data_IF_708307297213
#
_entry.id   IF_708307297213
#
_cell.length_a   1.000
_cell.length_b   1.000
_cell.length_c   1.000
_cell.angle_alpha   90.00
_cell.angle_beta   90.00
_cell.angle_gamma   90.00
#
_symmetry.space_group_name_H-M   'P 1'
#
loop_
_entity.id
_entity.type
_entity.pdbx_description
1 polymer ?
#
# COMPACT_ATOMS: atom_id res chain seq x y z
N UNK A 1 12.45 13.89 10.65
CA UNK A 1 13.21 12.66 11.15
C UNK A 1 12.02 11.61 10.49
N UNK A 2 13.00 10.48 10.64
CA UNK A 2 12.26 9.07 9.98
C UNK A 2 10.46 9.12 10.64
N UNK A 3 11.13 9.52 12.47
CA UNK A 3 10.07 9.09 13.31
C UNK A 3 8.95 10.03 13.09
N UNK A 4 8.79 11.02 12.84
CA UNK A 4 7.90 12.38 12.18
C UNK A 4 7.34 11.58 10.92
N UNK A 5 7.87 10.97 9.94
CA UNK A 5 6.99 10.51 8.67
C UNK A 5 6.19 9.43 9.14
N UNK A 6 6.69 9.04 10.00
CA UNK A 6 6.10 7.41 10.90
C UNK A 6 4.68 7.76 11.55
N UNK A 7 4.96 8.59 12.47
CA UNK A 7 3.62 9.97 12.93
C UNK A 7 2.40 10.14 11.49
N UNK A 8 3.08 10.67 10.95
CA UNK A 8 1.90 11.57 9.76
C UNK A 8 1.58 10.32 8.84
N UNK A 9 2.25 8.96 8.54
CA UNK A 9 1.72 7.95 8.04
C UNK A 9 0.92 7.64 8.78
N UNK A 10 0.91 6.83 10.29
CA UNK A 10 -0.02 6.83 11.54
C UNK A 10 -1.48 7.03 11.47
N UNK A 11 -1.29 8.17 11.04
CA UNK A 11 -2.34 9.74 11.46
C UNK A 11 -2.74 9.67 9.75
N UNK A 12 -2.56 9.54 8.99
CA UNK A 12 -3.33 9.29 7.27
C UNK A 12 -4.03 8.07 7.40
N UNK A 13 -2.95 6.69 8.07
CA UNK A 13 -4.15 5.76 7.81
C UNK A 13 -4.86 5.75 8.72
N UNK A 14 -5.17 6.11 10.25
CA UNK A 14 -6.56 6.86 10.44
C UNK A 14 -7.45 7.07 10.10
N UNK A 15 -7.28 8.31 9.09
CA UNK A 15 -8.51 8.46 8.44
C UNK A 15 -8.65 8.10 7.45
N UNK A 16 -8.30 6.90 7.04
CA UNK A 16 -8.32 6.08 6.54
C UNK A 16 -8.89 4.78 6.63
N UNK A 17 -9.53 4.91 8.12
CA UNK A 17 -10.35 3.93 8.91
C UNK A 17 -9.13 2.76 9.31
N UNK A 18 -8.07 2.96 9.14
CA UNK A 18 -7.23 1.68 10.17
C UNK A 18 -7.38 1.53 11.94
N UNK A 19 -7.44 0.71 12.27
CA UNK A 19 -7.59 0.65 14.13
C UNK A 19 -7.03 -0.85 13.74
N UNK A 20 -6.49 -0.82 15.29
CA UNK A 20 -6.41 -1.51 16.37
C UNK A 20 -6.43 -3.17 15.71
N UNK A 21 -5.40 -3.85 15.20
CA UNK A 21 -6.19 -5.37 14.73
C UNK A 21 -6.38 -5.55 13.08
N UNK A 22 -6.62 -4.08 12.55
CA UNK A 22 -7.23 -4.09 11.11
C UNK A 22 -5.38 -4.45 10.81
N UNK A 23 -5.44 -5.15 8.97
CA UNK A 23 -4.48 -5.67 8.54
C UNK A 23 -4.21 -3.99 7.53
N UNK A 24 -2.80 -3.94 7.47
CA UNK A 24 -2.11 -3.24 6.18
C UNK A 24 -1.44 -4.33 5.51
N UNK A 25 -1.23 -4.31 4.09
CA UNK A 25 -1.03 -4.79 3.00
C UNK A 25 0.35 -4.45 2.78
N UNK A 26 1.53 -4.22 2.69
CA UNK A 26 2.81 -3.51 1.68
C UNK A 26 3.15 -4.10 1.03
N UNK A 27 2.87 -4.21 -0.29
CA UNK A 27 3.49 -4.45 -1.65
C UNK A 27 3.88 -2.99 -1.48
N UNK A 28 5.47 -3.20 -1.53
CA UNK A 28 6.67 -2.30 -1.69
C UNK A 28 8.09 -2.56 -1.94
N UNK A 29 8.65 -2.24 -2.84
CA UNK A 29 10.14 -2.61 -3.21
C UNK A 29 10.77 -2.20 -1.85
N UNK A 30 12.31 -2.42 -2.13
CA UNK A 30 13.33 -1.49 -0.98
C UNK A 30 13.17 -0.33 -1.07
N UNK A 31 12.07 -0.21 -0.49
CA UNK A 31 12.27 2.00 -0.17
C UNK A 31 12.07 2.30 1.20
N UNK A 32 12.26 3.50 1.53
CA UNK A 32 12.15 3.81 3.15
C UNK A 32 11.13 3.83 3.12
N UNK A 33 9.73 3.72 2.62
CA UNK A 33 8.60 4.32 2.78
C UNK A 33 7.48 2.60 3.34
N UNK A 34 8.51 1.95 3.03
CA UNK A 34 8.68 0.39 3.53
C UNK A 34 8.96 0.23 4.99
N UNK A 35 9.76 1.10 5.55
CA UNK A 35 10.42 1.22 6.69
C UNK A 35 8.80 2.16 7.66
N UNK A 36 8.74 3.07 7.30
CA UNK A 36 7.49 4.01 7.89
C UNK A 36 6.24 3.43 7.82
N UNK A 37 5.79 2.81 6.68
CA UNK A 37 4.43 2.09 6.70
C UNK A 37 4.86 0.81 7.96
N UNK A 38 5.68 -0.09 8.31
CA UNK A 38 6.03 -0.72 9.59
C UNK A 38 5.91 0.08 10.86
N UNK A 39 6.61 1.46 11.25
CA UNK A 39 6.49 1.96 12.27
C UNK A 39 5.25 2.63 12.56
N UNK A 40 4.21 2.89 11.17
CA UNK A 40 3.21 3.24 11.43
C UNK A 40 2.31 2.25 11.84
N UNK A 41 2.15 1.29 11.16
CA UNK A 41 1.60 -0.21 11.65
C UNK A 41 1.56 -0.30 13.20
N UNK A 42 2.68 -0.32 13.82
CA UNK A 42 3.21 -0.85 15.12
C UNK A 42 2.64 0.51 16.13
N UNK A 43 2.74 1.69 15.90
CA UNK A 43 1.68 2.72 16.20
C UNK A 43 0.80 2.77 16.64
N UNK A 44 -0.25 2.07 15.78
CA UNK A 44 -1.59 2.20 15.45
C UNK A 44 -1.93 0.59 15.99
N UNK A 45 -1.19 -0.20 16.50
CA UNK A 45 -1.44 -2.02 16.64
C UNK A 45 -1.82 -2.76 15.72
N UNK A 46 -2.24 -2.37 14.02
CA UNK A 46 -2.01 -2.57 12.91
C UNK A 46 -1.18 -3.65 13.25
N UNK A 47 -1.40 -5.00 12.16
CA UNK A 47 -1.01 -5.52 11.75
C UNK A 47 -0.80 -5.50 10.20
N UNK A 48 0.98 -5.44 9.94
CA UNK A 48 1.17 -5.43 8.84
C UNK A 48 1.39 -6.85 7.94
N UNK A 49 1.12 -6.96 7.02
CA UNK A 49 0.79 -8.03 6.25
C UNK A 49 2.12 -7.88 4.83
N UNK A 50 2.93 -8.35 4.80
CA UNK A 50 3.72 -8.38 3.82
C UNK A 50 3.62 -9.09 2.57
N UNK A 51 3.96 -8.60 1.13
CA UNK A 51 3.46 -9.04 -0.19
C UNK A 51 4.53 -9.01 -0.91
N UNK A 52 5.34 -9.76 -1.09
CA UNK A 52 6.75 -9.63 -2.08
C UNK A 52 6.45 -9.09 -3.44
N UNK A 53 6.98 -8.00 -3.72
CA UNK A 53 6.98 -7.38 -5.44
C UNK A 53 7.35 -8.68 -6.43
N UNK A 54 8.48 -9.51 -5.68
CA UNK A 54 8.28 -10.72 -6.80
C UNK A 54 7.31 -11.61 -7.03
N UNK A 55 6.00 -11.97 -6.21
CA UNK A 55 4.91 -12.73 -6.82
C UNK A 55 4.50 -12.11 -7.72
N UNK A 56 3.86 -13.62 -8.40
CA UNK A 56 3.08 -13.44 -9.68
C UNK A 56 1.74 -13.30 -9.94
N UNK A 57 0.91 -13.26 -10.76
CA UNK A 57 -0.56 -12.66 -10.46
C UNK A 57 -1.14 -14.01 -9.81
N UNK A 58 -1.22 -14.81 -9.69
CA UNK A 58 -1.88 -16.12 -9.46
C UNK A 58 -1.30 -15.86 -7.45
N UNK A 59 -0.29 -15.38 -7.42
CA UNK A 59 0.22 -15.31 -6.22
C UNK A 59 -0.41 -14.43 -5.40
N UNK A 60 -0.26 -13.05 -5.87
CA UNK A 60 -0.58 -12.19 -5.58
C UNK A 60 -2.30 -11.93 -5.46
N UNK A 61 -2.91 -12.96 -5.98
CA UNK A 61 -4.77 -12.89 -6.05
C UNK A 61 -5.09 -13.63 -4.64
N UNK A 62 -4.15 -14.78 -4.65
CA UNK A 62 -4.35 -15.54 -3.53
C UNK A 62 -3.89 -14.93 -2.03
N UNK A 63 -2.86 -14.30 -2.16
CA UNK A 63 -2.41 -13.61 -1.17
C UNK A 63 -3.65 -12.15 -0.55
N UNK A 64 -3.98 -11.85 -1.62
CA UNK A 64 -4.62 -9.93 -1.89
C UNK A 64 -6.09 -10.63 -0.89
N UNK A 65 -6.31 -12.20 -1.20
CA UNK A 65 -7.56 -12.49 -0.92
C UNK A 65 -7.57 -12.64 1.00
N UNK A 66 -6.54 -13.79 1.26
CA UNK A 66 -5.84 -14.15 2.55
C UNK A 66 -5.81 -12.86 3.60
N UNK A 67 -5.40 -11.54 2.80
CA UNK A 67 -4.54 -10.58 3.38
C UNK A 67 -5.79 -9.72 4.73
N UNK A 68 -7.38 -9.67 3.96
CA UNK A 68 -7.94 -9.36 4.29
C UNK A 68 -8.02 -7.88 4.68
N UNK A 69 -6.98 -7.20 3.79
CA UNK A 69 -6.44 -5.44 4.35
C UNK A 69 -7.32 -4.57 3.79
N UNK A 70 -7.43 -3.60 4.99
CA UNK A 70 -8.40 -2.57 4.56
C UNK A 70 -7.14 -1.48 3.78
N UNK A 71 -6.04 -1.25 3.97
CA UNK A 71 -5.51 -0.56 3.12
C UNK A 71 -3.82 -1.28 2.70
N UNK A 72 -3.74 -1.46 1.39
CA UNK A 72 -2.90 -1.77 0.98
C UNK A 72 -1.80 -0.64 0.24
N UNK A 73 -0.45 -0.93 0.94
CA UNK A 73 0.45 0.43 0.05
C UNK A 73 1.36 -0.31 -1.16
N UNK A 74 1.70 0.26 -1.87
CA UNK A 74 2.40 -0.50 -3.47
C UNK A 74 3.38 0.96 -3.74
N UNK A 75 4.05 0.43 -4.86
CA UNK A 75 4.49 1.34 -5.66
C UNK A 75 4.27 1.53 -7.05
N UNK A 76 4.23 2.82 -7.46
CA UNK A 76 3.91 2.93 -9.40
C UNK A 76 4.87 1.72 -10.13
N UNK A 77 6.53 1.87 -9.63
CA UNK A 77 7.10 0.69 -10.41
C UNK A 77 8.28 0.73 -8.93
N UNK A 78 8.93 -0.36 -9.49
CA UNK A 78 10.47 -0.62 -8.95
C UNK A 78 11.67 -0.92 -10.00
N UNK A 79 12.86 -0.10 -9.50
CA UNK A 79 13.79 -0.49 -9.97
C UNK A 79 14.81 -1.88 -9.56
N UNK A 80 14.69 -2.72 -9.65
CA UNK A 80 16.20 -4.02 -9.84
C UNK A 80 16.30 -4.85 -10.88
N UNK A 81 17.76 -5.05 -10.57
CA UNK A 81 18.04 -6.13 -11.84
C UNK A 81 18.34 -5.26 -12.76
N UNK A 82 18.78 -4.09 -12.94
CA UNK A 82 19.12 -3.22 -14.27
C UNK A 82 17.57 -2.97 -14.85
N UNK A 83 16.63 -3.32 -14.53
CA UNK A 83 15.37 -2.86 -15.46
C UNK A 83 14.48 -2.18 -14.34
N UNK A 84 13.31 -1.06 -15.04
CA UNK A 84 12.12 -0.60 -14.41
C UNK A 84 11.19 -2.08 -14.62
N UNK A 85 10.29 -1.94 -13.45
CA UNK A 85 9.61 -3.33 -13.33
C UNK A 85 8.25 -2.44 -12.90
N UNK A 86 6.87 -3.33 -13.53
CA UNK A 86 5.53 -2.15 -13.08
C UNK A 86 5.27 -3.29 -11.72
N UNK A 87 4.93 -2.36 -10.93
CA UNK A 87 4.40 -3.16 -9.61
C UNK A 87 2.04 -2.75 -9.39
N UNK A 88 2.28 -1.49 -9.28
CA UNK A 88 1.05 -0.96 -9.52
C UNK A 88 0.28 -2.20 -10.75
N UNK A 89 0.61 -1.72 -11.88
CA UNK A 89 -0.35 -2.95 -12.61
C UNK A 89 -0.29 -4.44 -12.17
N UNK A 90 0.52 -5.06 -11.60
CA UNK A 90 0.51 -6.82 -11.06
C UNK A 90 -0.31 -6.55 -10.33
N UNK A 91 -0.51 -5.35 -8.84
CA UNK A 91 -1.60 -5.15 -8.16
C UNK A 91 -2.74 -5.00 -8.48
N UNK A 92 -2.97 -4.31 -9.18
CA UNK A 92 -3.93 -3.74 -10.07
C UNK A 92 -5.10 -5.06 -11.11
N UNK A 93 -4.10 -6.22 -11.43
CA UNK A 93 -4.71 -7.20 -12.25
C UNK A 93 -5.11 -8.27 -11.26
N UNK A 94 -4.28 -7.87 -10.12
CA UNK A 94 -4.22 -9.31 -8.94
C UNK A 94 -6.01 -9.19 -8.58
N UNK A 95 -6.12 -7.70 -8.18
CA UNK A 95 -7.41 -7.23 -7.54
C UNK A 95 -8.54 -7.18 -8.13
N UNK A 96 -8.33 -6.79 -9.82
CA UNK A 96 -9.19 -7.14 -10.50
C UNK A 96 -10.05 -8.79 -10.80
N UNK A 97 -9.08 -9.51 -10.52
CA UNK A 97 -9.34 -11.32 -10.49
C UNK A 97 -9.85 -11.61 -8.98
N UNK A 98 -9.54 -10.29 -7.92
CA UNK A 98 -9.99 -11.19 -6.93
C UNK A 98 -11.27 -10.52 -6.94
N UNK A 99 -11.61 -9.47 -7.06
CA UNK A 99 -13.44 -9.06 -7.21
C UNK A 99 -13.93 -9.66 -8.15
N UNK A 100 -13.70 -10.43 -9.20
CA UNK A 100 -14.40 -11.41 -10.01
C UNK A 100 -14.70 -12.62 -9.99
N UNK A 101 -14.04 -13.18 -8.42
CA UNK A 101 -13.86 -14.16 -8.34
C UNK A 101 -15.18 -13.91 -6.64
N UNK A 102 -15.91 -12.86 -6.39
CA UNK A 102 -16.57 -12.79 -5.39
C UNK A 102 -15.55 -11.95 -3.88
N UNK A 103 -14.23 -12.03 -4.44
CA UNK A 103 -13.51 -12.03 -3.09
C UNK A 103 -14.14 -10.49 -2.61
N UNK A 104 -13.89 -10.21 -1.20
CA UNK A 104 -14.18 -9.09 -0.20
C UNK A 104 -13.43 -8.03 -0.63
N UNK A 105 -14.04 -7.14 0.35
CA UNK A 105 -13.98 -5.64 0.22
C UNK A 105 -12.77 -5.16 -0.48
N UNK A 106 -12.77 -3.97 -1.37
CA UNK A 106 -11.71 -3.60 -1.46
C UNK A 106 -10.80 -2.56 -1.07
N UNK A 107 -9.88 -2.41 -0.86
CA UNK A 107 -8.65 -1.94 0.13
C UNK A 107 -8.70 -0.79 -1.08
N UNK A 108 -8.56 0.54 0.38
CA UNK A 108 -7.77 1.86 -0.42
C UNK A 108 -6.66 1.68 -0.43
N UNK A 109 -5.87 1.96 -1.59
CA UNK A 109 -4.47 1.67 -1.75
C UNK A 109 -3.75 3.37 -2.25
N UNK A 110 -3.08 2.96 -1.21
CA UNK A 110 -1.93 3.94 -1.50
C UNK A 110 -0.91 3.53 -2.28
N UNK A 111 -0.23 4.64 -3.19
CA UNK A 111 0.84 4.38 -4.48
C UNK A 111 1.91 5.64 -3.55
N UNK A 112 2.91 4.62 -3.91
CA UNK A 112 4.23 5.81 -3.23
C UNK A 112 4.88 6.01 -5.35
N UNK A 113 5.04 7.08 -5.42
CA UNK A 113 6.07 7.28 -6.93
C UNK A 113 7.34 7.36 -6.16
N UNK A 114 8.06 6.15 -6.84
CA UNK A 114 9.31 5.87 -7.15
C UNK A 114 10.23 5.77 -8.20
N UNK A 115 9.18 5.70 -9.01
CA UNK A 115 9.95 5.75 -10.74
C UNK A 115 9.56 6.84 -11.80
N UNK A 116 8.56 7.76 -11.39
CA UNK A 116 7.60 8.20 -12.26
C UNK A 116 7.07 7.88 -13.30
N UNK A 117 6.60 6.44 -13.44
CA UNK A 117 5.69 6.14 -14.57
C UNK A 117 4.46 6.45 -14.34
N UNK A 118 3.66 6.32 -15.61
CA UNK A 118 2.20 6.08 -15.59
C UNK A 118 1.73 5.16 -15.36
N UNK A 119 1.05 5.25 -15.04
CA UNK A 119 -0.12 4.02 -13.91
C UNK A 119 -1.54 4.87 -13.73
N UNK A 120 -2.06 3.27 -14.34
CA UNK A 120 -3.77 3.53 -14.28
C UNK A 120 -4.13 3.42 -13.03
N UNK A 121 -5.18 4.52 -12.70
CA UNK A 121 -5.71 5.01 -11.62
C UNK A 121 -7.29 4.52 -11.63
N UNK A 122 -7.44 4.41 -10.24
CA UNK A 122 -9.04 4.08 -10.20
C UNK A 122 -9.94 4.68 -9.04
N UNK A 123 -10.29 6.20 -8.95
CA UNK A 123 -11.28 7.28 -8.28
C UNK A 123 -11.03 6.33 -7.67
N UNK A 124 -11.53 7.42 -6.40
CA UNK A 124 -12.18 6.26 -4.72
C UNK A 124 -11.37 5.55 -4.14
N UNK A 125 -10.45 4.71 -5.35
CA UNK A 125 -9.52 3.16 -4.32
C UNK A 125 -8.16 3.63 -4.16
N UNK A 126 -7.87 4.81 -5.33
CA UNK A 126 -6.06 4.68 -5.40
C UNK A 126 -5.84 6.02 -4.66
N UNK A 127 -4.62 6.51 -4.22
CA UNK A 127 -4.39 7.87 -3.32
C UNK A 127 -2.73 7.87 -3.49
N UNK A 128 -2.24 9.00 -3.95
CA UNK A 128 -0.66 9.02 -4.27
C UNK A 128 -0.14 9.00 -2.07
N UNK A 129 0.88 8.44 -1.52
CA UNK A 129 1.16 8.32 -0.54
C UNK A 129 1.66 9.38 -0.16
N UNK A 130 2.29 10.71 -0.76
CA UNK A 130 3.03 11.83 -0.42
C UNK A 130 1.74 12.87 -0.48
N UNK A 131 0.78 12.96 -1.01
CA UNK A 131 -0.50 13.61 -0.75
C UNK A 131 -1.44 13.56 0.49
N UNK A 132 -1.36 12.25 0.51
CA UNK A 132 -2.08 11.53 1.97
C UNK A 132 -1.46 12.15 3.12
N UNK A 133 -0.01 11.37 3.24
CA UNK A 133 0.47 12.37 4.18
C UNK A 133 0.77 13.86 4.57
N UNK A 134 0.87 14.90 3.34
CA UNK A 134 1.01 16.21 3.35
C UNK A 134 -0.19 16.48 3.88
N UNK A 135 -1.17 16.04 3.70
CA UNK A 135 -2.73 16.34 4.00
C UNK A 135 -3.09 15.97 5.55
N UNK A 136 -2.11 15.49 6.73
CA UNK A 136 -1.93 15.18 7.71
C UNK A 136 -1.23 16.40 9.21
N UNK A 137 -0.83 17.84 8.48
CA UNK A 137 -0.13 18.58 8.67
C UNK A 137 -1.39 19.58 8.73
N UNK A 138 -2.15 19.61 9.90
CA UNK A 138 -3.28 20.64 10.54
C UNK A 138 -3.55 19.61 11.86
N UNK A 139 -2.91 20.40 12.80
CA UNK A 139 -3.40 20.57 14.55
C UNK A 139 -2.44 20.26 15.10
N UNK A 140 -1.60 21.58 15.19
CA UNK A 140 -0.99 22.02 16.84
C UNK A 140 -1.92 22.18 17.70
#
# INVERSE_FOLDING_TARGET
MLLDQAKRAAEALTRLGVRAGDRVAVHLPLVPESVIATLACGRLDAIRTTLPVSLTVPELVARTRESDARVMITADAAFWDGAVRPVKPLLDHALARSAAAGGAPRPTVLVVNRCSRPVSWKPGRDLWWHEVLENTTSNG
#
